data_IF_184343720252
#
_entry.id   IF_184343720252
#
_cell.length_a   1.000
_cell.length_b   1.000
_cell.length_c   1.000
_cell.angle_alpha   90.00
_cell.angle_beta   90.00
_cell.angle_gamma   90.00
#
_symmetry.space_group_name_H-M   'P 1'
#
loop_
_entity.id
_entity.type
_entity.pdbx_description
1 polymer ?
#
# COMPACT_ATOMS: atom_id res chain seq x y z
N UNK A 1 13.19 12.75 22.48
CA UNK A 1 11.89 12.62 21.55
C UNK A 1 10.59 12.15 22.49
N UNK A 2 9.96 13.17 22.29
CA UNK A 2 8.36 13.21 23.21
C UNK A 2 7.57 11.94 23.17
N UNK A 3 7.42 11.23 24.17
CA UNK A 3 6.44 9.91 24.19
C UNK A 3 5.41 9.90 23.72
N UNK A 4 4.57 10.52 23.17
CA UNK A 4 3.25 11.01 22.84
C UNK A 4 3.99 10.93 20.94
N UNK A 5 4.75 11.43 20.57
CA UNK A 5 5.06 11.68 19.23
C UNK A 5 5.94 10.50 18.23
N UNK A 6 6.75 9.39 19.66
CA UNK A 6 6.83 8.38 19.37
C UNK A 6 6.06 7.11 19.07
N UNK A 7 5.05 7.55 20.07
CA UNK A 7 3.61 6.31 20.33
C UNK A 7 2.84 6.67 18.90
N UNK A 8 2.86 8.01 18.28
CA UNK A 8 1.88 8.14 16.78
C UNK A 8 2.84 7.66 16.13
N UNK A 9 4.02 7.97 15.57
CA UNK A 9 5.09 6.87 14.23
C UNK A 9 4.67 5.76 14.97
N UNK A 10 4.68 5.06 15.81
CA UNK A 10 4.39 3.45 16.06
C UNK A 10 2.86 3.47 15.71
N UNK A 11 2.32 4.18 16.09
CA UNK A 11 0.39 3.54 15.57
C UNK A 11 0.35 3.42 14.35
N UNK A 12 0.91 4.34 13.82
CA UNK A 12 0.94 4.83 12.21
C UNK A 12 1.60 3.80 11.28
N UNK A 13 2.92 2.94 12.10
CA UNK A 13 3.47 2.27 11.44
C UNK A 13 4.27 3.10 10.14
N UNK A 14 5.28 3.98 10.74
CA UNK A 14 5.46 5.14 9.59
C UNK A 14 6.51 4.68 8.83
N UNK A 15 7.29 3.33 9.34
CA UNK A 15 8.37 2.91 8.59
C UNK A 15 7.42 1.62 7.25
N UNK A 16 6.69 2.01 7.38
CA UNK A 16 6.02 0.72 6.30
C UNK A 16 5.59 2.03 5.23
N UNK A 17 6.12 3.46 5.19
CA UNK A 17 5.65 3.97 4.37
C UNK A 17 6.63 4.11 2.90
N UNK A 18 7.97 2.93 3.37
CA UNK A 18 8.43 2.94 1.99
C UNK A 18 7.74 1.69 0.58
N UNK A 19 6.54 1.38 1.29
CA UNK A 19 6.07 0.22 0.42
C UNK A 19 5.14 1.27 -0.96
N UNK A 20 4.27 1.98 -0.44
CA UNK A 20 3.41 3.02 -0.73
C UNK A 20 4.12 3.85 -1.95
N UNK A 21 5.22 4.87 -1.22
CA UNK A 21 5.82 6.17 -1.67
C UNK A 21 6.76 5.63 -2.78
N UNK A 22 7.55 4.73 -3.31
CA UNK A 22 8.16 4.33 -5.11
C UNK A 22 7.28 4.15 -5.62
N UNK A 23 6.30 3.31 -5.48
CA UNK A 23 5.21 3.34 -6.41
C UNK A 23 4.53 4.94 -7.09
N UNK A 24 4.46 5.92 -6.10
CA UNK A 24 3.55 7.00 -6.08
C UNK A 24 4.85 7.53 -7.38
N UNK A 25 6.09 7.65 -6.67
CA UNK A 25 7.09 8.45 -7.33
C UNK A 25 7.12 7.90 -8.84
N UNK A 26 7.15 6.54 -8.68
CA UNK A 26 6.88 5.99 -10.14
C UNK A 26 5.68 6.88 -11.03
N UNK A 27 4.57 6.91 -10.83
CA UNK A 27 3.87 7.60 -11.31
C UNK A 27 4.24 9.21 -11.75
N UNK A 28 4.60 9.71 -10.96
CA UNK A 28 5.40 11.30 -10.97
C UNK A 28 6.49 11.53 -11.92
N UNK A 29 7.30 10.55 -11.85
CA UNK A 29 8.11 10.44 -12.75
C UNK A 29 7.96 10.08 -14.51
N UNK A 30 6.78 9.24 -14.31
CA UNK A 30 5.84 9.30 -15.56
C UNK A 30 5.62 10.26 -16.59
N UNK A 31 4.59 10.68 -15.35
CA UNK A 31 4.13 11.87 -15.80
C UNK A 31 4.67 13.23 -16.78
N UNK A 32 5.91 13.21 -15.64
CA UNK A 32 7.28 14.40 -16.03
C UNK A 32 7.88 13.82 -17.41
N UNK A 33 7.73 12.42 -17.45
CA UNK A 33 9.22 12.18 -18.39
C UNK A 33 10.30 12.66 -18.30
N UNK A 34 10.61 12.02 -16.74
CA UNK A 34 11.56 12.39 -15.76
C UNK A 34 11.67 12.92 -14.82
N UNK A 35 12.22 13.83 -13.83
CA UNK A 35 12.35 14.30 -12.75
C UNK A 35 11.16 15.23 -12.39
N UNK A 36 10.04 15.30 -11.95
CA UNK A 36 8.88 16.00 -11.61
C UNK A 36 9.85 17.34 -10.49
N UNK A 37 9.15 18.58 -11.18
CA UNK A 37 9.14 20.00 -10.32
C UNK A 37 9.29 19.40 -8.87
N UNK A 38 10.53 20.26 -7.85
CA UNK A 38 10.47 20.14 -6.94
C UNK A 38 9.49 20.13 -6.09
N UNK A 39 9.26 21.41 -6.04
CA UNK A 39 8.01 21.95 -5.57
C UNK A 39 6.36 20.76 -5.16
N UNK A 40 6.49 19.60 -6.77
CA UNK A 40 4.98 19.10 -6.86
C UNK A 40 5.99 17.53 -6.20
N UNK A 41 6.94 17.45 -6.46
CA UNK A 41 7.57 16.10 -5.49
C UNK A 41 7.73 16.39 -4.06
N UNK A 42 8.00 17.47 -3.28
CA UNK A 42 7.68 17.81 -1.85
C UNK A 42 6.08 17.76 -1.34
N UNK A 43 4.84 18.22 -2.49
CA UNK A 43 3.79 17.99 -2.09
C UNK A 43 3.08 16.98 -2.31
N UNK A 44 3.57 16.20 -3.14
CA UNK A 44 3.30 14.85 -3.42
C UNK A 44 3.69 13.86 -2.46
N UNK A 45 5.16 14.03 -1.51
CA UNK A 45 5.38 13.32 -1.01
C UNK A 45 4.49 13.60 0.72
N UNK A 46 4.28 14.90 0.75
CA UNK A 46 3.40 15.79 1.87
C UNK A 46 1.79 14.74 1.77
N UNK A 47 1.55 15.07 0.52
CA UNK A 47 0.14 13.96 0.63
C UNK A 47 0.51 12.84 0.70
N UNK A 48 0.95 11.53 0.35
CA UNK A 48 1.51 10.55 0.50
C UNK A 48 1.33 10.16 2.29
N UNK A 49 2.32 10.80 2.77
CA UNK A 49 2.53 10.97 4.24
C UNK A 49 0.94 10.71 4.64
N UNK A 50 0.41 11.62 5.39
CA UNK A 50 -1.00 12.73 5.48
C UNK A 50 -2.13 11.38 4.87
N UNK A 51 -1.80 10.79 3.47
CA UNK A 51 -3.15 9.89 2.95
C UNK A 51 -2.54 9.08 4.09
N UNK A 52 -1.56 7.84 3.92
CA UNK A 52 -1.32 6.80 4.84
C UNK A 52 -1.82 6.98 6.39
N UNK A 53 -1.12 8.29 6.91
CA UNK A 53 -1.25 8.59 8.46
C UNK A 53 -2.44 8.56 8.82
N UNK A 54 -3.62 9.09 7.89
CA UNK A 54 -5.41 9.04 7.87
C UNK A 54 -5.86 7.45 7.70
N UNK A 55 -5.69 6.73 6.63
CA UNK A 55 -5.97 5.70 6.74
C UNK A 55 -5.59 4.52 7.97
N UNK A 56 -4.30 4.75 8.12
CA UNK A 56 -3.70 3.81 9.24
C UNK A 56 -4.21 4.28 10.80
N UNK A 57 -4.51 5.58 11.62
CA UNK A 57 -4.80 6.12 12.59
C UNK A 57 -6.38 5.70 12.28
N UNK A 58 -7.07 5.70 11.27
CA UNK A 58 -8.67 5.16 11.34
C UNK A 58 -8.81 3.61 11.27
N UNK A 59 -7.50 3.05 11.08
CA UNK A 59 -7.61 1.47 10.88
C UNK A 59 -7.30 0.85 12.03
N UNK A 60 -6.54 1.26 12.68
CA UNK A 60 -6.58 1.24 14.44
C UNK A 60 -7.28 1.86 14.92
N UNK A 61 -8.17 2.34 15.11
CA UNK A 61 -9.63 3.30 15.81
C UNK A 61 -10.56 2.10 15.33
N UNK A 62 -10.76 1.43 13.99
CA UNK A 62 -11.79 0.61 14.03
C UNK A 62 -11.87 -0.30 14.58
N UNK A 63 -10.16 -1.23 14.09
CA UNK A 63 -10.13 -2.48 14.98
C UNK A 63 -9.62 -2.80 15.94
N UNK A 64 -9.67 -1.40 17.39
CA UNK A 64 -9.00 -1.52 18.72
C UNK A 64 -9.91 -3.09 19.53
N UNK A 65 -11.12 -3.29 18.65
CA UNK A 65 -11.78 -3.95 19.75
C UNK A 65 -10.97 -5.77 19.03
N UNK A 66 -10.90 -5.84 17.68
CA UNK A 66 -10.27 -6.72 17.74
C UNK A 66 -9.11 -6.94 17.75
N UNK A 67 -8.35 -6.32 17.99
CA UNK A 67 -6.47 -5.91 18.37
C UNK A 67 -6.59 -6.49 19.62
N UNK A 68 -7.40 -5.94 20.76
CA UNK A 68 -7.41 -6.57 22.11
C UNK A 68 -7.73 -8.10 22.62
N UNK A 69 -8.41 -8.40 21.61
CA UNK A 69 -8.58 -10.28 21.62
C UNK A 69 -7.54 -11.00 20.83
N UNK A 70 -6.29 -10.46 20.40
CA UNK A 70 -5.21 -10.89 19.43
C UNK A 70 -3.53 -10.84 19.92
N UNK A 71 -3.61 -11.99 20.20
CA UNK A 71 -2.14 -12.01 21.09
C UNK A 71 -0.91 -10.65 20.54
N UNK A 72 -0.82 -11.13 19.14
CA UNK A 72 -0.35 -10.21 18.42
C UNK A 72 -0.69 -8.56 18.11
N UNK A 73 -1.92 -8.57 18.41
CA UNK A 73 -1.77 -7.01 17.92
C UNK A 73 -1.92 -6.39 19.20
N UNK A 74 -2.38 -7.07 20.37
CA UNK A 74 -2.63 -6.78 21.95
C UNK A 74 -1.82 -5.53 22.97
N UNK A 75 -0.82 -5.21 22.16
CA UNK A 75 -0.23 -4.49 22.64
C UNK A 75 -0.14 -3.08 21.43
N UNK A 76 -0.66 -2.79 20.80
CA UNK A 76 -0.87 -1.67 20.18
C UNK A 76 -1.57 -0.59 20.93
N UNK A 77 -0.95 0.40 20.58
CA UNK A 77 -1.00 2.09 21.34
C UNK A 77 -2.76 2.45 21.72
N UNK A 78 -3.33 2.01 20.99
CA UNK A 78 -5.15 2.43 21.55
C UNK A 78 -5.37 1.30 22.25
N UNK A 79 -5.32 -0.11 22.44
CA UNK A 79 -5.46 -1.32 23.18
C UNK A 79 -5.03 -0.62 24.79
N UNK A 80 -3.48 -0.64 24.73
CA UNK A 80 -2.74 -0.62 25.78
C UNK A 80 -3.12 0.76 26.76
N UNK A 81 -3.79 1.89 25.78
CA UNK A 81 -4.35 2.46 26.55
C UNK A 81 -2.97 4.36 26.36
N UNK A 82 -1.60 3.85 25.59
CA UNK A 82 -0.79 4.92 25.69
C UNK A 82 -0.85 6.02 24.49
N UNK A 83 -1.91 5.74 24.12
CA UNK A 83 -2.67 6.58 23.31
C UNK A 83 -4.06 6.98 23.31
N UNK A 84 -4.98 7.76 23.55
CA UNK A 84 -6.39 7.53 23.62
C UNK A 84 -7.22 7.65 22.21
N UNK A 85 -8.76 7.49 22.21
CA UNK A 85 -9.05 7.06 21.15
C UNK A 85 -9.72 8.10 20.22
N UNK A 86 -9.71 9.10 21.43
CA UNK A 86 -9.99 10.90 20.59
C UNK A 86 -9.12 11.63 20.36
N UNK A 87 -7.49 11.20 20.39
CA UNK A 87 -6.64 11.64 19.95
C UNK A 87 -6.42 11.14 18.86
N UNK A 88 -6.42 9.52 18.69
CA UNK A 88 -6.68 9.15 17.16
C UNK A 88 -7.70 9.66 15.94
N UNK A 89 -9.11 9.75 16.53
CA UNK A 89 -9.64 10.11 15.72
C UNK A 89 -8.99 11.79 15.49
N UNK A 90 -8.87 12.30 15.87
CA UNK A 90 -8.66 13.78 15.92
C UNK A 90 -7.34 14.08 15.11
N UNK A 91 -6.20 13.05 15.01
CA UNK A 91 -5.02 12.82 14.23
C UNK A 91 -5.54 12.33 12.83
N UNK A 92 -6.46 11.60 12.22
CA UNK A 92 -6.79 11.07 11.20
C UNK A 92 -8.37 12.29 10.67
N UNK A 93 -8.33 13.13 11.48
CA UNK A 93 -9.57 14.52 11.14
C UNK A 93 -8.23 15.42 9.99
N UNK A 94 -6.99 15.79 10.80
CA UNK A 94 -6.09 16.08 10.60
C UNK A 94 -5.82 16.11 9.15
N UNK A 95 -4.94 14.74 9.41
CA UNK A 95 -4.26 14.41 8.14
C UNK A 95 -5.27 14.46 7.17
N UNK A 96 -6.60 13.75 6.87
CA UNK A 96 -7.29 13.94 5.92
C UNK A 96 -7.92 14.93 5.51
N UNK A 97 -7.41 16.38 6.53
CA UNK A 97 -7.87 17.50 5.83
C UNK A 97 -6.27 18.45 5.42
N UNK A 98 -5.27 17.96 5.72
CA UNK A 98 -3.80 17.88 5.33
C UNK A 98 -3.71 17.36 4.25
N UNK A 99 -4.10 16.34 3.72
CA UNK A 99 -4.31 15.91 2.47
C UNK A 99 -4.98 16.57 1.73
N UNK A 100 -5.92 16.93 1.88
CA UNK A 100 -6.71 17.49 0.84
C UNK A 100 -6.66 18.79 0.47
N UNK A 101 -5.69 19.62 1.37
CA UNK A 101 -5.62 20.69 0.92
C UNK A 101 -4.27 20.54 0.36
N UNK A 102 -3.36 19.63 0.35
CA UNK A 102 -2.09 19.56 -0.81
C UNK A 102 -2.76 18.97 -1.40
N UNK A 103 -3.71 18.32 -1.64
CA UNK A 103 -4.28 17.88 -3.08
C UNK A 103 -5.26 18.97 -3.85
N UNK A 104 -5.40 20.23 -3.03
CA UNK A 104 -5.84 21.32 -4.25
C UNK A 104 -4.76 21.90 -4.02
N UNK A 105 -3.70 22.12 -3.66
CA UNK A 105 -2.39 22.74 -3.88
C UNK A 105 -1.52 22.56 -4.87
N UNK A 106 -1.89 21.18 -5.46
CA UNK A 106 -1.27 20.06 -6.43
C UNK A 106 -2.11 20.48 -7.69
N UNK A 107 -3.28 20.71 -7.72
CA UNK A 107 -4.20 20.85 -8.93
C UNK A 107 -5.65 20.91 -8.12
N UNK A 108 -6.73 21.71 -8.62
CA UNK A 108 -7.88 21.68 -8.20
C UNK A 108 -8.63 20.43 -8.42
N UNK A 109 -8.48 19.29 -9.36
CA UNK A 109 -8.78 18.09 -9.83
C UNK A 109 -8.44 17.07 -8.79
N UNK A 110 -6.96 17.28 -8.43
CA UNK A 110 -6.45 16.27 -7.39
C UNK A 110 -7.40 16.45 -6.13
N UNK A 111 -7.36 18.04 -5.91
CA UNK A 111 -8.34 18.31 -4.56
C UNK A 111 -9.72 17.60 -4.70
N UNK A 112 -10.50 17.62 -5.86
CA UNK A 112 -11.79 17.17 -5.66
C UNK A 112 -11.32 15.19 -5.55
N UNK A 113 -10.65 15.04 -6.35
CA UNK A 113 -10.47 13.18 -6.17
C UNK A 113 -10.01 12.81 -4.84
N UNK A 114 -9.66 13.59 -4.17
CA UNK A 114 -8.59 13.52 -2.71
C UNK A 114 -10.35 13.04 -2.13
N UNK A 115 -11.35 13.50 -2.36
CA UNK A 115 -12.73 13.12 -1.08
C UNK A 115 -12.71 11.23 -1.91
N UNK A 116 -13.09 10.74 -2.87
CA UNK A 116 -13.15 9.62 -3.23
C UNK A 116 -12.36 8.58 -2.72
N UNK A 117 -10.99 9.34 -2.71
CA UNK A 117 -9.83 8.42 -2.47
C UNK A 117 -9.77 8.36 -0.84
N UNK A 118 -9.96 9.27 -0.31
CA UNK A 118 -9.96 9.19 1.40
C UNK A 118 -11.19 8.19 1.97
N UNK A 119 -12.46 8.03 0.81
CA UNK A 119 -13.42 6.99 0.86
C UNK A 119 -13.01 6.06 0.75
N UNK A 120 -12.08 5.71 -0.03
CA UNK A 120 -11.35 4.05 -0.33
C UNK A 120 -10.46 4.13 1.13
N UNK A 121 -9.71 5.16 1.51
CA UNK A 121 -8.23 5.09 2.55
C UNK A 121 -9.06 4.59 3.52
N UNK A 122 -10.01 4.98 4.21
CA UNK A 122 -10.61 4.76 5.26
C UNK A 122 -11.60 3.17 5.32
N UNK A 123 -12.62 3.56 4.36
CA UNK A 123 -13.44 2.53 3.68
C UNK A 123 -12.70 0.79 4.05
N UNK A 124 -11.85 0.90 3.45
CA UNK A 124 -11.51 -0.52 2.91
C UNK A 124 -10.98 -1.13 4.73
N UNK A 125 -10.92 -0.96 6.12
CA UNK A 125 -10.52 -1.21 6.96
C UNK A 125 -12.24 -1.74 7.65
N UNK A 126 -13.46 -1.28 6.88
CA UNK A 126 -14.52 -2.20 6.97
C UNK A 126 -14.86 -3.70 6.23
N UNK A 127 -14.12 -3.54 5.37
CA UNK A 127 -14.43 -4.75 4.29
C UNK A 127 -14.31 -5.80 4.71
N UNK A 128 -13.24 -6.40 5.97
CA UNK A 128 -13.16 -7.52 6.72
C UNK A 128 -14.30 -7.82 7.52
N UNK A 129 -15.21 -7.32 7.56
CA UNK A 129 -16.82 -7.23 8.31
C UNK A 129 -17.63 -7.84 7.83
N UNK A 130 -17.77 -7.64 6.14
CA UNK A 130 -18.50 -7.91 5.32
C UNK A 130 -18.57 -8.53 4.01
N UNK A 131 -16.88 -8.75 3.71
CA UNK A 131 -16.53 -9.42 2.61
C UNK A 131 -14.73 -9.85 2.42
N UNK A 132 -14.88 -11.20 1.69
CA UNK A 132 -13.65 -11.77 1.50
C UNK A 132 -12.43 -10.76 0.30
N UNK A 133 -13.26 -9.82 0.12
CA UNK A 133 -11.88 -9.12 -0.87
C UNK A 133 -11.40 -7.80 -0.18
N UNK A 134 -11.27 -8.14 1.35
CA UNK A 134 -10.91 -7.15 2.01
C UNK A 134 -9.34 -6.66 1.52
N UNK A 135 -8.67 -7.83 1.16
CA UNK A 135 -7.25 -8.27 0.97
C UNK A 135 -6.92 -7.09 0.02
N UNK A 136 -7.81 -7.56 -1.30
CA UNK A 136 -8.09 -6.55 -2.72
C UNK A 136 -8.49 -4.89 -2.00
N UNK A 137 -9.54 -4.73 -1.36
CA UNK A 137 -9.79 -3.79 -0.32
C UNK A 137 -8.15 -2.66 -0.68
N UNK A 138 -7.59 -3.30 0.56
CA UNK A 138 -6.36 -2.89 1.15
C UNK A 138 -4.84 -2.64 -0.11
N UNK A 139 -5.58 -3.36 -1.47
CA UNK A 139 -4.70 -3.14 -2.50
C UNK A 139 -4.70 -1.91 -3.31
N UNK A 140 -6.18 -2.06 -3.60
CA UNK A 140 -6.69 -1.07 -3.96
C UNK A 140 -6.06 0.67 -3.82
N UNK A 141 -6.39 0.85 -2.27
CA UNK A 141 -6.13 1.61 -1.54
C UNK A 141 -4.76 2.13 -1.47
N UNK A 142 -3.75 1.29 -1.60
CA UNK A 142 -1.98 1.52 -2.31
C UNK A 142 -1.82 1.48 -3.60
N UNK A 143 -2.90 0.91 -4.45
CA UNK A 143 -2.84 1.38 -5.91
C UNK A 143 -3.03 2.11 -6.39
N UNK A 144 -3.81 3.05 -5.75
CA UNK A 144 -4.25 4.72 -5.62
C UNK A 144 -3.33 5.70 -6.24
N UNK A 145 -2.07 5.48 -5.66
CA UNK A 145 -0.66 5.48 -5.37
C UNK A 145 -0.25 6.80 -6.84
N UNK A 146 0.05 5.67 -7.83
CA UNK A 146 0.70 5.88 -9.12
C UNK A 146 -0.09 6.84 -9.69
N UNK A 147 -1.20 6.35 -9.80
CA UNK A 147 -2.25 7.20 -10.84
C UNK A 147 -2.64 8.91 -10.26
N UNK A 148 -2.77 8.60 -8.73
CA UNK A 148 -2.82 9.97 -7.94
C UNK A 148 -1.63 10.86 -8.25
N UNK A 149 -0.67 10.45 -7.99
CA UNK A 149 0.64 10.92 -8.54
C UNK A 149 1.20 11.23 -9.67
N UNK A 150 0.63 10.71 -11.02
CA UNK A 150 0.65 11.07 -12.15
C UNK A 150 -0.24 12.24 -12.17
N UNK A 151 -1.56 12.17 -12.14
CA UNK A 151 -2.22 13.31 -12.33
C UNK A 151 -1.81 14.70 -11.31
N UNK A 152 -1.00 14.69 -10.27
CA UNK A 152 -0.85 15.37 -9.42
C UNK A 152 0.30 16.12 -9.90
N UNK A 153 1.29 16.00 -11.19
CA UNK A 153 2.39 16.01 -11.72
C UNK A 153 1.97 16.90 -13.34
N UNK A 154 0.69 15.86 -13.65
CA UNK A 154 0.41 16.46 -15.40
C UNK A 154 -1.06 17.00 -15.20
N UNK A 155 -1.59 17.35 -13.93
CA UNK A 155 -3.16 18.38 -13.51
C UNK A 155 -3.79 18.35 -14.51
N UNK A 156 -3.77 17.97 -15.06
CA UNK A 156 -5.11 17.20 -16.08
C UNK A 156 -5.10 15.63 -16.41
N UNK A 157 -6.25 15.11 -17.00
CA UNK A 157 -6.39 13.84 -17.58
C UNK A 157 -5.88 13.74 -19.09
N UNK A 158 -5.46 15.14 -19.62
CA UNK A 158 -4.13 14.40 -20.94
C UNK A 158 -3.28 13.61 -20.95
N UNK A 159 -3.09 12.67 -22.00
CA UNK A 159 -2.03 12.33 -21.73
C UNK A 159 -2.49 10.62 -21.90
N UNK A 160 -1.22 9.82 -21.68
CA UNK A 160 -1.48 8.72 -20.90
C UNK A 160 -2.16 8.50 -19.51
N UNK A 161 -3.00 8.40 -19.26
CA UNK A 161 -3.82 8.35 -18.01
C UNK A 161 -4.12 6.98 -17.54
N UNK A 162 -3.84 6.10 -18.81
CA UNK A 162 -4.27 4.53 -18.63
C UNK A 162 -2.87 4.01 -18.09
N UNK A 163 -1.83 3.86 -17.91
CA UNK A 163 -0.31 3.52 -17.93
C UNK A 163 -0.69 3.47 -16.60
N UNK A 164 -0.41 4.53 -15.95
CA UNK A 164 -0.35 4.65 -14.23
C UNK A 164 -1.55 4.20 -13.23
N UNK A 165 -2.52 3.64 -13.74
CA UNK A 165 -3.66 2.58 -13.82
C UNK A 165 -3.49 1.27 -13.80
N UNK A 166 -2.66 1.15 -15.20
CA UNK A 166 -2.33 -0.17 -14.87
C UNK A 166 -1.08 -0.67 -13.97
N UNK A 167 0.08 0.11 -13.63
CA UNK A 167 0.99 0.04 -12.76
C UNK A 167 -0.11 0.23 -11.16
N UNK A 168 -0.68 0.83 -11.00
CA UNK A 168 -1.86 0.87 -9.04
C UNK A 168 -2.48 -0.73 -9.63
N UNK A 169 -3.16 -1.03 -10.45
CA UNK A 169 -4.02 -2.38 -10.58
C UNK A 169 -2.60 -3.35 -10.52
N UNK A 170 -1.23 -3.60 -10.77
CA UNK A 170 -0.23 -4.53 -10.60
C UNK A 170 -0.24 -4.03 -8.60
N UNK A 171 -0.01 -2.81 -8.17
CA UNK A 171 0.31 -2.92 -7.01
C UNK A 171 -0.80 -3.15 -6.03
N UNK A 172 -2.19 -3.15 -6.55
CA UNK A 172 -3.08 -3.71 -6.03
C UNK A 172 -3.21 -5.04 -6.04
N UNK A 173 -2.47 -5.89 -6.96
CA UNK A 173 -2.94 -7.23 -6.71
C UNK A 173 -1.45 -8.05 -5.81
N UNK A 174 -0.50 -7.01 -5.99
CA UNK A 174 1.11 -7.54 -5.33
C UNK A 174 0.53 -7.04 -4.01
N UNK A 175 -0.05 -6.21 -3.56
CA UNK A 175 -0.69 -5.98 -2.17
C UNK A 175 -1.75 -6.99 -2.01
N UNK A 176 -2.81 -7.27 -2.02
CA UNK A 176 -3.64 -8.23 -2.05
C UNK A 176 -2.79 -9.61 -1.76
N UNK A 177 -1.95 -9.90 -2.51
CA UNK A 177 -1.44 -10.94 -2.59
C UNK A 177 -0.31 -11.14 -0.98
N UNK A 178 0.22 -10.14 -0.63
CA UNK A 178 1.47 -10.04 -0.06
C UNK A 178 0.49 -10.09 1.73
N UNK A 179 -0.31 -9.45 1.31
CA UNK A 179 -1.58 -9.44 2.81
C UNK A 179 -1.91 -10.39 3.38
N UNK A 180 -2.76 -11.51 2.08
CA UNK A 180 -3.42 -12.59 2.07
C UNK A 180 -1.98 -13.79 2.66
N UNK A 181 -0.77 -13.16 2.34
CA UNK A 181 0.23 -14.41 2.73
C UNK A 181 0.47 -14.28 4.54
N UNK A 182 0.40 -12.70 4.85
CA UNK A 182 0.66 -12.30 6.17
C UNK A 182 -0.86 -12.85 6.80
N UNK A 183 -1.82 -12.55 6.31
CA UNK A 183 -3.11 -12.73 6.90
C UNK A 183 -3.18 -14.30 7.55
N UNK A 184 -2.22 -15.45 6.85
CA UNK A 184 -1.83 -16.61 7.39
C UNK A 184 -1.88 -16.71 9.42
N UNK A 185 -1.26 -15.34 9.40
CA UNK A 185 -0.86 -15.78 11.05
C UNK A 185 -1.58 -15.59 12.07
N UNK A 186 -3.37 -15.20 11.52
CA UNK A 186 -4.53 -14.74 12.45
C UNK A 186 -5.39 -15.61 11.86
N UNK A 187 -5.48 -16.68 11.42
CA UNK A 187 -6.60 -17.88 10.73
C UNK A 187 -7.66 -18.18 11.69
N UNK A 188 -6.36 -18.51 13.44
CA UNK A 188 -7.26 -19.18 14.59
C UNK A 188 -8.06 -17.71 15.24
N UNK A 189 -8.26 -16.23 15.31
CA UNK A 189 -8.16 -15.45 15.56
C UNK A 189 -9.68 -15.31 14.69
N UNK A 190 -9.16 -15.01 13.01
CA UNK A 190 -10.43 -14.63 12.09
C UNK A 190 -11.91 -15.71 12.36
N UNK A 191 -11.06 -16.65 12.61
CA UNK A 191 -12.40 -18.10 12.88
C UNK A 191 -13.33 -17.92 14.23
N UNK A 192 -12.55 -17.25 15.27
CA UNK A 192 -13.07 -17.36 16.69
C UNK A 192 -14.13 -15.61 16.65
N UNK A 193 -13.20 -14.93 15.54
CA UNK A 193 -14.23 -13.86 15.34
C UNK A 193 -15.19 -13.47 14.30
N UNK A 194 -15.32 -14.53 13.88
CA UNK A 194 -16.06 -14.23 12.45
C UNK A 194 -15.84 -13.62 11.31
N UNK A 195 -14.50 -13.31 11.76
CA UNK A 195 -13.68 -12.45 10.25
C UNK A 195 -14.23 -12.82 8.89
N UNK A 196 -14.71 -12.08 8.41
CA UNK A 196 -14.36 -12.21 6.64
C UNK A 196 -12.54 -12.43 6.28
N UNK A 197 -12.19 -13.60 6.07
CA UNK A 197 -10.74 -13.30 6.07
C UNK A 197 -10.95 -14.72 4.87
N UNK A 198 -9.65 -14.86 3.93
CA UNK A 198 -9.68 -15.54 2.75
C UNK A 198 -9.30 -16.93 3.80
N UNK A 199 -8.08 -16.81 4.46
CA UNK A 199 -7.04 -17.76 5.09
C UNK A 199 -7.94 -18.45 5.75
N UNK A 200 -8.94 -18.02 6.73
CA UNK A 200 -10.01 -18.27 7.71
C UNK A 200 -10.74 -19.25 6.95
N UNK A 201 -10.85 -18.78 5.61
CA UNK A 201 -12.44 -19.68 5.37
C UNK A 201 -11.64 -20.90 4.52
N UNK A 202 -10.67 -20.48 3.61
CA UNK A 202 -10.32 -21.56 2.23
C UNK A 202 -9.00 -22.02 2.63
N UNK A 203 -8.27 -21.57 3.86
CA UNK A 203 -7.44 -22.44 4.69
C UNK A 203 -6.10 -21.63 4.05
N UNK A 204 -4.59 -22.56 4.44
CA UNK A 204 -3.45 -21.96 3.76
C UNK A 204 -3.08 -22.26 2.36
N UNK A 205 -3.24 -23.63 2.48
CA UNK A 205 -3.08 -23.98 0.88
C UNK A 205 -3.56 -23.19 -0.45
N UNK A 206 -5.14 -22.55 0.04
CA UNK A 206 -5.89 -22.04 -1.35
C UNK A 206 -5.13 -20.46 -1.02
N UNK A 207 -5.19 -20.07 0.37
CA UNK A 207 -3.70 -18.79 0.15
C UNK A 207 -3.21 -18.43 -0.73
N UNK A 208 -2.10 -19.41 -0.29
CA UNK A 208 -0.99 -19.15 -1.08
C UNK A 208 -1.17 -19.42 -2.34
N UNK A 209 -1.75 -20.19 -2.87
CA UNK A 209 -2.59 -20.12 -4.61
C UNK A 209 -2.92 -18.58 -5.06
N UNK A 210 -3.77 -18.34 -4.30
CA UNK A 210 -4.47 -16.88 -4.59
C UNK A 210 -3.46 -16.24 -4.73
N UNK A 211 -2.39 -15.95 -3.64
CA UNK A 211 -1.28 -14.99 -3.45
C UNK A 211 -0.27 -14.67 -4.29
N UNK A 212 0.20 -16.31 -5.30
CA UNK A 212 0.71 -16.59 -6.49
C UNK A 212 0.07 -15.95 -7.53
N UNK A 213 -1.22 -15.84 -7.99
CA UNK A 213 -1.82 -15.65 -9.23
C UNK A 213 -1.79 -14.00 -8.68
N UNK A 214 -2.28 -13.50 -7.66
CA UNK A 214 -1.53 -11.98 -7.46
C UNK A 214 -0.38 -11.45 -7.82
N UNK A 215 0.65 -12.09 -7.19
CA UNK A 215 1.65 -11.98 -7.52
C UNK A 215 2.09 -11.92 -9.16
N UNK A 216 1.53 -12.97 -9.79
CA UNK A 216 2.06 -13.09 -11.15
C UNK A 216 1.18 -11.98 -12.03
N UNK A 217 -0.22 -11.57 -11.48
CA UNK A 217 -0.73 -10.99 -12.09
C UNK A 217 -0.41 -9.63 -12.47
N UNK A 218 0.43 -9.26 -11.16
CA UNK A 218 1.13 -7.57 -10.88
C UNK A 218 2.42 -7.94 -11.58
N UNK A 219 3.07 -9.00 -11.92
CA UNK A 219 4.67 -9.03 -12.95
C UNK A 219 3.98 -8.74 -13.98
N UNK A 220 2.51 -9.50 -14.75
CA UNK A 220 2.17 -9.18 -15.86
C UNK A 220 1.73 -7.83 -15.98
N UNK A 221 0.81 -7.01 -15.25
CA UNK A 221 0.40 -5.69 -15.15
C UNK A 221 1.62 -4.89 -15.58
N UNK A 222 2.45 -4.69 -14.74
CA UNK A 222 3.81 -3.61 -14.86
C UNK A 222 5.18 -4.48 -15.84
N UNK A 223 4.92 -5.63 -16.54
CA UNK A 223 5.70 -5.79 -17.99
C UNK A 223 4.91 -5.18 -18.71
N UNK A 224 3.46 -5.52 -18.83
CA UNK A 224 2.47 -4.64 -19.85
C UNK A 224 3.08 -2.93 -20.00
N UNK A 225 2.60 -2.60 -18.32
CA UNK A 225 3.06 -0.87 -18.41
C UNK A 225 4.78 -0.84 -18.82
N UNK A 226 5.62 -1.46 -18.28
CA UNK A 226 6.71 -0.88 -19.15
C UNK A 226 6.83 -1.19 -20.52
N UNK A 227 6.47 -2.13 -21.43
CA UNK A 227 5.88 -2.11 -22.95
C UNK A 227 5.68 -0.69 -23.38
N UNK A 228 4.67 -0.17 -22.47
CA UNK A 228 3.70 1.48 -23.31
C UNK A 228 5.20 2.50 -23.31
N UNK A 229 6.48 2.48 -22.16
CA UNK A 229 7.22 2.90 -21.69
C UNK A 229 7.85 3.03 -22.98
N UNK A 230 8.30 2.32 -23.71
CA UNK A 230 9.47 1.66 -24.92
C UNK A 230 10.29 1.10 -24.15
N UNK A 231 10.61 0.14 -23.52
CA UNK A 231 10.80 -1.06 -22.68
C UNK A 231 12.23 -1.16 -22.96
N UNK A 232 13.10 -1.10 -22.12
CA UNK A 232 14.92 -1.11 -22.27
C UNK A 232 15.00 -2.35 -21.10
N UNK A 233 16.55 -2.68 -21.30
CA UNK A 233 16.71 -3.80 -20.34
C UNK A 233 16.94 -3.70 -19.55
N UNK A 234 16.96 -1.99 -19.00
CA UNK A 234 17.06 -2.20 -17.12
C UNK A 234 15.60 -2.24 -16.97
N UNK A 235 14.67 -1.69 -17.56
CA UNK A 235 13.38 -2.26 -16.98
C UNK A 235 12.50 -3.83 -16.98
N UNK A 236 13.18 -4.38 -18.47
CA UNK A 236 13.16 -5.65 -17.99
C UNK A 236 13.85 -6.25 -17.00
N UNK A 237 15.11 -6.01 -16.35
CA UNK A 237 16.21 -6.42 -15.69
C UNK A 237 15.72 -5.94 -13.90
N UNK A 238 14.89 -5.16 -13.90
CA UNK A 238 14.32 -4.45 -12.81
C UNK A 238 13.07 -5.56 -12.21
N UNK A 239 12.12 -5.97 -13.35
CA UNK A 239 11.16 -6.56 -13.17
C UNK A 239 11.13 -8.14 -12.79
N UNK A 240 11.98 -8.79 -13.57
CA UNK A 240 12.91 -10.11 -13.58
C UNK A 240 13.55 -10.23 -11.83
N UNK A 241 14.14 -9.15 -11.39
CA UNK A 241 14.45 -9.34 -9.83
C UNK A 241 13.20 -9.20 -9.12
N UNK A 242 12.10 -8.50 -9.59
CA UNK A 242 10.69 -8.28 -8.59
C UNK A 242 10.19 -9.32 -8.26
N UNK A 243 10.05 -10.39 -9.76
CA UNK A 243 9.44 -11.73 -9.62
C UNK A 243 10.55 -12.20 -9.10
N UNK A 244 11.43 -12.65 -8.97
CA UNK A 244 12.52 -13.24 -8.03
C UNK A 244 12.05 -13.10 -6.94
N UNK A 245 12.00 -11.55 -6.29
CA UNK A 245 11.71 -11.34 -4.84
C UNK A 245 10.46 -11.91 -4.65
N UNK A 246 9.38 -11.70 -5.73
CA UNK A 246 8.11 -12.54 -4.75
C UNK A 246 8.45 -13.79 -5.20
N UNK A 247 8.98 -14.58 -6.03
CA UNK A 247 9.10 -15.72 -5.77
C UNK A 247 9.82 -16.31 -4.88
N UNK A 248 10.75 -15.96 -4.16
CA UNK A 248 11.78 -15.87 -2.75
C UNK A 248 10.54 -15.99 -1.63
N UNK A 249 9.24 -14.70 -1.81
CA UNK A 249 8.76 -14.56 -1.03
C UNK A 249 7.37 -15.75 -0.89
N UNK A 250 7.56 -16.32 -1.83
CA UNK A 250 6.43 -18.06 -1.76
C UNK A 250 7.08 -18.59 -0.81
N UNK A 251 8.32 -19.16 -1.37
CA UNK A 251 9.44 -19.62 -1.05
C UNK A 251 8.75 -20.12 0.59
N UNK A 252 9.66 -19.06 1.17
CA UNK A 252 10.01 -18.87 2.56
C UNK A 252 8.42 -18.87 3.08
N UNK A 253 7.39 -18.66 2.24
CA UNK A 253 5.96 -18.58 3.69
C UNK A 253 5.58 -20.57 3.07
N UNK A 254 6.13 -21.40 2.13
CA UNK A 254 5.53 -21.72 1.79
C UNK A 254 7.00 -23.29 2.53
N UNK A 255 7.97 -22.80 2.76
CA UNK A 255 9.02 -23.88 3.01
C UNK A 255 9.23 -23.61 5.24
N UNK A 256 8.27 -22.61 5.32
CA UNK A 256 8.85 -21.82 7.06
C UNK A 256 7.67 -21.63 7.64
N UNK A 257 6.58 -21.56 7.13
CA UNK A 257 5.01 -21.09 7.36
C UNK A 257 4.99 -19.72 8.04
N UNK A 258 4.48 -20.07 9.14
CA UNK A 258 3.92 -18.53 9.99
C UNK A 258 5.75 -18.22 10.64
N UNK A 259 6.34 -19.13 10.97
CA UNK A 259 8.05 -18.04 11.26
C UNK A 259 8.41 -17.28 10.60
N UNK A 260 8.73 -17.34 9.50
CA UNK A 260 9.17 -16.55 8.48
C UNK A 260 7.86 -15.60 7.71
N UNK A 261 6.97 -15.40 7.76
CA UNK A 261 5.72 -14.20 7.61
C UNK A 261 6.28 -12.92 7.84
N UNK A 262 7.05 -12.54 8.93
CA UNK A 262 7.10 -11.55 9.17
C UNK A 262 8.46 -10.84 8.51
N UNK A 263 9.44 -11.41 8.06
CA UNK A 263 10.58 -11.70 7.55
C UNK A 263 10.32 -11.25 6.04
N UNK A 264 9.41 -12.45 5.32
CA UNK A 264 9.03 -11.87 4.16
C UNK A 264 8.34 -11.10 3.78
N UNK A 265 7.39 -10.81 4.85
CA UNK A 265 6.47 -9.19 4.76
C UNK A 265 7.68 -8.02 4.75
N UNK A 266 8.49 -7.90 5.64
CA UNK A 266 9.11 -6.66 5.67
C UNK A 266 10.11 -6.56 5.42
N UNK A 267 11.17 -7.58 4.86
CA UNK A 267 12.30 -7.75 4.29
C UNK A 267 12.39 -7.83 2.68
N UNK A 268 11.40 -8.47 2.29
CA UNK A 268 11.16 -9.00 0.86
C UNK A 268 10.64 -8.10 0.28
N UNK A 269 9.58 -7.56 0.85
CA UNK A 269 8.40 -6.97 0.16
C UNK A 269 8.73 -5.27 -0.05
N UNK A 270 10.05 -5.01 0.91
CA UNK A 270 10.44 -3.81 1.04
C UNK A 270 11.42 -3.72 -0.27
N UNK A 271 11.73 -4.35 -0.93
CA UNK A 271 12.81 -4.74 -2.18
C UNK A 271 12.03 -4.20 -2.88
N UNK A 272 10.58 -4.52 -3.54
CA UNK A 272 9.51 -5.04 -4.61
C UNK A 272 9.72 -3.25 -5.41
N UNK A 273 9.00 -2.38 -4.55
CA UNK A 273 8.47 -1.15 -5.10
C UNK A 273 10.37 -0.37 -5.14
N UNK A 274 10.91 -0.74 -4.33
CA UNK A 274 12.38 0.08 -4.48
C UNK A 274 13.19 -0.19 -6.00
N UNK A 275 12.98 -1.63 -6.55
CA UNK A 275 13.60 -2.30 -7.21
C UNK A 275 12.76 -2.10 -8.52
N UNK A 276 11.48 -1.57 -8.31
CA UNK A 276 10.42 -1.57 -10.00
C UNK A 276 11.00 0.30 -9.72
N UNK A 277 10.83 1.41 -9.39
CA UNK A 277 11.22 2.20 -9.03
C UNK A 277 12.80 2.63 -9.63
N UNK A 278 13.34 2.15 -9.41
CA UNK A 278 14.46 2.52 -9.58
C UNK A 278 15.27 1.95 -10.98
N UNK A 279 14.43 0.89 -11.54
CA UNK A 279 14.66 0.24 -12.77
C UNK A 279 13.68 1.25 -13.88
N UNK A 280 12.76 2.10 -13.89
CA UNK A 280 12.00 2.45 -14.17
C UNK A 280 12.87 3.85 -14.15
N UNK A 281 13.02 4.48 -13.47
CA UNK A 281 13.83 5.52 -13.34
C UNK A 281 15.29 5.53 -14.22
N UNK A 282 15.89 4.77 -13.88
CA UNK A 282 17.13 4.19 -15.18
C UNK A 282 16.63 4.36 -16.67
N UNK A 283 15.20 3.69 -16.95
CA UNK A 283 14.93 3.55 -17.97
C UNK A 283 14.66 4.91 -18.85
N UNK A 284 13.72 5.78 -17.92
CA UNK A 284 13.54 7.06 -18.26
C UNK A 284 14.97 8.47 -18.35
N UNK A 285 16.08 8.03 -17.92
CA UNK A 285 17.07 8.76 -17.97
C UNK A 285 18.04 8.52 -19.22
N UNK A 286 18.09 6.97 -19.57
CA UNK A 286 18.84 6.54 -20.95
C UNK A 286 17.69 6.76 -21.98
#
# INVERSE_FOLDING_TARGET
>A
MNNSLRNTLRMIKFEHSVFALPFALSGAVIAANGMPPLVDLVLLVLAAVFARSAAMAYNRVHDRHHDASNERTANRELVVGALSVRYAISFTLFCSFAFIGIAFLLAPICGWLSLPCLMVLLGYSHLKCYSYLCHLGLGIALGLAPAGAWLAVNKSFDGDWQLPLIIGAGVSLWVAGFDLLYAIQDIEHDLQQGTFSIPARFGTTATKWIAMICFMSAVILWGNGNQQLGQSYLSMLGLALVAVLLAAELFLVHRYGKEKIPMAFFKVNAWVPMVYFLSLVADINY
#
